data_IF_905839909030
#
_entry.id   IF_905839909030
#
_cell.length_a   1.000
_cell.length_b   1.000
_cell.length_c   1.000
_cell.angle_alpha   90.00
_cell.angle_beta   90.00
_cell.angle_gamma   90.00
#
_symmetry.space_group_name_H-M   'P 1'
#
loop_
_entity.id
_entity.type
_entity.pdbx_description
1 polymer ?
#
# COMPACT_ATOMS: atom_id res chain seq x y z
N UNK A 1 -22.78 -6.35 -14.58
CA UNK A 1 -21.93 -7.29 -14.66
C UNK A 1 -20.68 -6.16 -14.89
N UNK A 2 -19.73 -5.68 -14.51
CA UNK A 2 -19.17 -4.25 -14.87
C UNK A 2 -17.88 -4.61 -15.22
N UNK A 3 -17.41 -5.74 -15.78
CA UNK A 3 -16.16 -6.72 -15.79
C UNK A 3 -16.27 -7.63 -17.10
N UNK A 4 -17.49 -8.22 -17.57
CA UNK A 4 -17.92 -8.78 -18.32
C UNK A 4 -17.47 -8.69 -19.75
N UNK A 5 -16.90 -9.93 -20.34
CA UNK A 5 -16.17 -9.37 -21.55
C UNK A 5 -15.38 -8.62 -22.29
N UNK A 6 -14.26 -8.62 -21.13
CA UNK A 6 -13.19 -7.91 -21.31
C UNK A 6 -12.28 -8.97 -22.02
N UNK A 7 -11.11 -8.83 -23.42
CA UNK A 7 -10.39 -9.52 -23.69
C UNK A 7 -9.24 -9.10 -23.00
N UNK A 8 -8.60 -10.22 -22.33
CA UNK A 8 -7.48 -10.36 -21.53
C UNK A 8 -6.51 -10.31 -22.62
N UNK A 9 -5.63 -9.47 -22.79
CA UNK A 9 -3.80 -9.98 -23.31
C UNK A 9 -3.34 -11.11 -22.24
N UNK A 10 -2.34 -11.86 -23.38
CA UNK A 10 -1.63 -12.40 -22.90
C UNK A 10 -1.07 -12.78 -21.20
N UNK A 11 -0.39 -11.43 -21.38
CA UNK A 11 0.75 -11.06 -20.18
C UNK A 11 -0.51 -11.00 -19.10
N UNK A 12 -2.08 -10.40 -18.96
CA UNK A 12 -3.06 -10.76 -18.23
C UNK A 12 -3.83 -12.07 -17.69
N UNK A 13 -3.46 -13.31 -18.72
CA UNK A 13 -4.02 -13.96 -18.18
C UNK A 13 -3.25 -15.01 -17.81
N UNK A 14 -1.21 -14.92 -17.58
CA UNK A 14 -1.13 -15.30 -16.73
C UNK A 14 -0.77 -14.73 -15.06
N UNK A 15 -1.37 -13.29 -15.21
CA UNK A 15 -1.41 -12.84 -13.94
C UNK A 15 -2.52 -13.43 -13.29
N UNK A 16 -4.03 -13.67 -14.28
CA UNK A 16 -4.79 -14.63 -13.51
C UNK A 16 -4.45 -15.69 -12.77
N UNK A 17 -3.69 -16.81 -13.94
CA UNK A 17 -3.36 -17.86 -13.83
C UNK A 17 -2.52 -18.22 -12.12
N UNK A 18 -1.22 -16.91 -12.05
CA UNK A 18 -0.66 -16.79 -10.93
C UNK A 18 -1.92 -16.57 -9.54
N UNK A 19 -2.87 -15.92 -9.63
CA UNK A 19 -3.63 -15.79 -8.92
C UNK A 19 -4.21 -17.12 -8.35
N UNK A 20 -4.70 -17.43 -9.75
CA UNK A 20 -5.74 -19.21 -9.05
C UNK A 20 -4.97 -20.06 -8.64
N UNK A 21 -3.58 -19.96 -8.78
CA UNK A 21 -2.10 -20.79 -8.07
C UNK A 21 -1.99 -20.61 -6.77
N UNK A 22 -2.12 -19.41 -6.36
CA UNK A 22 -1.68 -18.54 -5.04
C UNK A 22 -3.39 -18.63 -4.39
N UNK A 23 -4.57 -18.45 -4.73
CA UNK A 23 -5.57 -18.84 -4.28
C UNK A 23 -6.27 -19.73 -4.13
N UNK A 24 -6.12 -20.85 -4.86
CA UNK A 24 -6.22 -22.55 -4.77
C UNK A 24 -5.40 -22.68 -3.78
N UNK A 25 -4.34 -22.42 -3.21
CA UNK A 25 -3.34 -22.80 -1.85
C UNK A 25 -4.59 -22.61 -0.72
N UNK A 26 -4.39 -20.81 -0.71
CA UNK A 26 -5.31 -20.23 0.13
C UNK A 26 -6.48 -21.07 0.25
N UNK A 27 -7.11 -21.52 -0.45
CA UNK A 27 -8.66 -22.02 -0.26
C UNK A 27 -8.42 -23.41 -0.18
N UNK A 28 -7.14 -24.43 -0.58
CA UNK A 28 -7.02 -25.51 0.63
C UNK A 28 -6.67 -25.73 2.03
N UNK A 29 -5.60 -24.81 2.41
CA UNK A 29 -4.80 -24.98 3.15
C UNK A 29 -5.27 -23.82 4.41
N UNK A 30 -5.94 -22.61 4.27
CA UNK A 30 -5.77 -21.63 4.85
C UNK A 30 -7.19 -20.73 5.06
N UNK A 31 -8.02 -21.58 4.24
CA UNK A 31 -9.76 -20.74 3.82
C UNK A 31 -10.02 -20.38 5.18
N UNK A 32 -10.47 -19.07 5.00
CA UNK A 32 -11.00 -17.82 6.56
C UNK A 32 -10.44 -17.77 7.43
N UNK A 33 -8.91 -18.31 7.18
CA UNK A 33 -7.35 -17.83 8.18
C UNK A 33 -6.95 -16.30 7.58
N UNK A 34 -6.14 -15.51 8.17
CA UNK A 34 -5.47 -14.69 7.80
C UNK A 34 -4.56 -14.63 6.94
N UNK A 35 -3.55 -15.83 7.02
CA UNK A 35 -2.48 -15.85 5.95
C UNK A 35 -2.10 -16.92 5.85
N UNK A 36 -1.53 -17.54 4.34
CA UNK A 36 -1.33 -18.27 4.13
C UNK A 36 0.50 -18.82 4.38
N UNK A 37 0.81 -20.71 4.90
CA UNK A 37 1.98 -20.68 5.07
C UNK A 37 2.05 -21.83 3.59
N UNK A 38 2.28 -21.24 2.31
CA UNK A 38 2.45 -22.42 1.37
C UNK A 38 3.41 -23.42 1.46
N UNK A 39 4.41 -23.41 2.20
CA UNK A 39 5.46 -24.92 2.30
C UNK A 39 5.18 -25.39 3.65
N UNK A 40 4.75 -24.91 4.60
CA UNK A 40 3.85 -26.22 5.59
C UNK A 40 2.77 -26.27 5.81
N UNK A 41 2.36 -25.57 4.63
CA UNK A 41 0.74 -26.10 4.39
C UNK A 41 -0.69 -25.67 5.72
N UNK A 42 -0.21 -24.63 6.06
CA UNK A 42 -0.84 -23.96 7.56
C UNK A 42 -1.70 -22.64 7.22
N UNK A 43 -1.90 -21.96 8.59
CA UNK A 43 -2.09 -20.61 8.39
C UNK A 43 -1.40 -19.87 9.43
N UNK A 44 -1.42 -18.76 10.26
CA UNK A 44 -1.82 -18.03 10.93
C UNK A 44 -2.74 -16.55 11.45
N UNK A 45 -2.83 -16.50 12.33
CA UNK A 45 -4.31 -15.60 12.43
C UNK A 45 -3.91 -14.11 13.05
N UNK A 46 -3.99 -13.15 12.33
CA UNK A 46 -3.53 -12.29 13.16
C UNK A 46 -4.31 -11.39 13.60
N UNK A 47 -5.43 -10.51 13.10
CA UNK A 47 -6.87 -9.95 12.79
C UNK A 47 -8.07 -11.21 13.50
N UNK A 48 -7.69 -12.38 12.64
CA UNK A 48 -9.12 -13.41 12.84
C UNK A 48 -10.18 -13.14 12.09
N UNK A 49 -9.56 -12.17 10.59
CA UNK A 49 -11.27 -12.30 9.87
C UNK A 49 -11.00 -12.20 8.41
N UNK A 50 -10.31 -13.47 8.41
CA UNK A 50 -9.71 -13.97 6.80
C UNK A 50 -9.34 -12.98 5.69
N UNK A 51 -8.44 -12.64 6.29
CA UNK A 51 -7.71 -11.24 6.10
C UNK A 51 -7.01 -11.52 4.29
N UNK A 52 -6.73 -12.59 4.43
CA UNK A 52 -6.34 -12.85 3.04
C UNK A 52 -7.37 -13.00 1.68
N UNK A 53 -8.44 -13.66 1.95
CA UNK A 53 -10.00 -13.59 1.42
C UNK A 53 -10.61 -12.35 1.80
N UNK A 54 -10.80 -11.63 2.42
CA UNK A 54 -11.32 -10.56 1.89
C UNK A 54 -10.67 -9.43 1.24
N UNK A 55 -9.37 -9.12 1.60
CA UNK A 55 -8.44 -7.97 1.24
C UNK A 55 -8.45 -8.55 -0.60
N UNK A 56 -8.72 -9.66 -0.85
CA UNK A 56 -8.91 -10.52 -2.20
C UNK A 56 -10.00 -10.08 -2.87
N UNK A 57 -10.87 -9.40 -2.47
CA UNK A 57 -12.50 -9.39 -3.08
C UNK A 57 -12.51 -8.58 -4.86
N UNK A 58 -11.69 -7.50 -4.27
CA UNK A 58 -12.27 -6.65 -5.47
C UNK A 58 -11.31 -7.15 -6.49
N UNK A 59 -10.02 -7.53 -6.27
CA UNK A 59 -9.11 -8.19 -6.99
C UNK A 59 -9.64 -9.38 -7.62
N UNK A 60 -10.75 -10.83 -7.26
CA UNK A 60 -11.77 -11.05 -7.99
C UNK A 60 -12.30 -10.69 -9.11
N UNK A 61 -12.94 -9.81 -8.78
CA UNK A 61 -13.98 -8.92 -9.18
C UNK A 61 -13.31 -8.52 -10.82
N UNK A 62 -12.26 -7.49 -10.36
CA UNK A 62 -11.27 -6.61 -11.34
C UNK A 62 -10.82 -7.81 -12.38
N UNK A 63 -10.37 -8.94 -12.18
CA UNK A 63 -10.45 -9.63 -12.69
C UNK A 63 -10.47 -10.89 -13.63
N UNK A 64 -12.69 -10.50 -13.34
CA UNK A 64 -13.67 -11.26 -13.82
C UNK A 64 -13.54 -12.83 -13.33
N UNK A 65 -12.96 -12.95 -11.77
CA UNK A 65 -13.42 -14.37 -11.43
C UNK A 65 -14.26 -14.66 -10.91
N UNK A 66 -15.69 -15.03 -11.37
CA UNK A 66 -16.91 -14.73 -10.61
C UNK A 66 -16.88 -15.94 -9.69
N UNK A 67 -16.76 -16.84 -10.05
CA UNK A 67 -16.36 -18.70 -9.26
C UNK A 67 -16.27 -18.37 -7.94
N UNK A 68 -14.63 -17.82 -8.17
CA UNK A 68 -13.90 -17.25 -7.03
C UNK A 68 -14.81 -16.11 -5.82
N UNK A 69 -14.97 -14.97 -6.38
CA UNK A 69 -15.71 -14.08 -5.73
C UNK A 69 -16.99 -14.42 -5.22
N UNK A 70 -18.07 -15.35 -5.95
CA UNK A 70 -19.41 -15.72 -5.15
C UNK A 70 -19.15 -17.39 -4.37
N UNK A 71 -17.87 -17.37 -3.78
CA UNK A 71 -17.56 -18.41 -2.94
C UNK A 71 -17.30 -17.82 -1.81
N UNK A 72 -16.45 -16.52 -2.10
CA UNK A 72 -15.90 -15.47 -0.91
C UNK A 72 -16.67 -14.98 -0.86
N UNK A 73 -17.67 -14.36 -0.78
CA UNK A 73 -18.83 -13.76 -0.62
C UNK A 73 -19.45 -14.59 0.47
N UNK A 74 -20.19 -15.84 0.42
CA UNK A 74 -20.86 -16.59 0.67
C UNK A 74 -20.16 -16.90 2.04
N UNK A 75 -18.39 -17.17 2.02
CA UNK A 75 -17.56 -16.84 3.43
C UNK A 75 -18.18 -15.57 4.15
N UNK A 76 -17.87 -14.40 3.81
CA UNK A 76 -18.05 -13.15 4.70
C UNK A 76 -19.36 -12.81 4.77
N UNK A 77 -20.73 -13.02 4.01
CA UNK A 77 -21.82 -13.52 4.28
C UNK A 77 -22.04 -14.32 5.66
N UNK A 78 -21.34 -15.20 5.75
CA UNK A 78 -21.94 -16.31 6.70
C UNK A 78 -20.78 -16.28 8.10
N UNK A 79 -19.46 -16.44 7.71
CA UNK A 79 -18.57 -16.61 8.50
C UNK A 79 -17.65 -15.01 9.15
N UNK A 80 -17.77 -14.46 8.15
CA UNK A 80 -16.83 -13.07 8.81
C UNK A 80 -17.74 -12.25 10.24
N UNK A 81 -17.08 -12.36 11.27
CA UNK A 81 -16.77 -11.58 12.20
C UNK A 81 -15.96 -10.60 13.11
N UNK A 82 -16.51 -9.75 13.42
CA UNK A 82 -15.75 -8.50 14.25
C UNK A 82 -16.40 -8.58 15.68
N UNK A 83 -16.68 -10.43 16.01
CA UNK A 83 -17.04 -10.33 17.61
C UNK A 83 -15.78 -11.03 18.35
N UNK A 84 -14.24 -11.29 17.80
CA UNK A 84 -13.39 -11.38 18.52
C UNK A 84 -12.47 -10.85 19.18
N UNK A 85 -12.66 -11.28 20.94
CA UNK A 85 -11.93 -10.20 21.97
C UNK A 85 -10.70 -10.31 21.73
N UNK A 86 -10.27 -9.44 20.50
CA UNK A 86 -9.04 -9.33 20.28
C UNK A 86 -8.55 -7.66 19.47
N UNK A 87 -7.53 -7.37 19.89
CA UNK A 87 -6.90 -5.88 19.68
C UNK A 87 -6.37 -6.00 18.37
N UNK A 88 -6.55 -5.36 17.39
CA UNK A 88 -6.35 -4.71 16.09
C UNK A 88 -5.66 -3.87 16.36
N UNK A 89 -4.75 -3.81 15.03
CA UNK A 89 -4.15 -2.30 14.71
C UNK A 89 -4.91 -1.25 14.00
N UNK A 90 -5.51 -0.08 13.85
CA UNK A 90 -6.50 0.89 13.91
C UNK A 90 -5.78 0.65 11.55
N UNK A 91 -4.97 0.93 11.77
CA UNK A 91 -4.60 1.41 10.33
C UNK A 91 -4.65 0.04 9.24
N UNK A 92 -3.78 -0.69 9.84
CA UNK A 92 -3.89 -2.16 8.98
C UNK A 92 -5.31 -2.71 8.73
N UNK A 93 -6.35 -2.69 9.79
CA UNK A 93 -7.61 -3.55 9.10
C UNK A 93 -8.45 -2.30 8.49
N UNK A 94 -7.93 -1.56 8.47
CA UNK A 94 -8.86 0.09 7.94
C UNK A 94 -8.47 -0.40 6.44
N UNK A 95 -6.90 -0.24 5.87
CA UNK A 95 -6.17 0.02 4.45
C UNK A 95 -6.73 -1.96 3.58
N UNK A 96 -7.02 -2.21 4.30
CA UNK A 96 -7.16 -3.97 4.14
C UNK A 96 -8.73 -4.49 4.18
N UNK A 97 -8.95 -4.30 5.37
CA UNK A 97 -10.46 -5.18 5.05
C UNK A 97 -11.64 -3.97 5.13
N UNK A 98 -11.51 -2.74 5.91
CA UNK A 98 -12.49 -1.93 5.35
C UNK A 98 -12.69 -1.71 3.97
N UNK A 99 -10.90 -0.83 3.59
CA UNK A 99 -10.97 -0.87 2.27
C UNK A 99 -11.80 -1.39 0.84
N UNK A 100 -11.32 -2.97 1.49
CA UNK A 100 -11.67 -4.24 0.72
C UNK A 100 -13.32 -4.08 -0.04
N UNK A 101 -13.88 -4.17 1.86
CA UNK A 101 -15.52 -4.59 1.63
C UNK A 101 -16.15 -2.61 1.04
N UNK A 102 -15.33 -1.91 0.82
CA UNK A 102 -16.12 -0.73 0.24
C UNK A 102 -15.78 -0.84 -1.15
N UNK A 103 -14.36 -1.23 -1.35
CA UNK A 103 -14.33 -1.16 -2.94
C UNK A 103 -15.11 -2.45 -3.45
N UNK A 104 -14.89 -3.48 -2.98
CA UNK A 104 -15.96 -4.48 -3.45
C UNK A 104 -17.74 -3.89 -3.80
N UNK A 105 -18.23 -3.52 -1.83
CA UNK A 105 -19.25 -2.85 -2.39
C UNK A 105 -19.94 -1.67 -3.63
N UNK A 106 -18.69 -1.22 -3.91
CA UNK A 106 -18.58 0.12 -5.17
C UNK A 106 -18.75 -0.89 -6.50
N UNK A 107 -17.44 -2.22 -6.72
CA UNK A 107 -17.64 -2.82 -7.94
C UNK A 107 -18.78 -3.80 -7.87
N UNK A 108 -20.01 -4.39 -7.00
CA UNK A 108 -20.58 -5.68 -7.70
C UNK A 108 -21.72 -5.01 -7.11
N UNK A 109 -21.69 -3.68 -6.29
CA UNK A 109 -23.32 -3.49 -5.55
C UNK A 109 -23.81 -4.62 -4.69
N UNK A 110 -22.93 -5.36 -4.10
CA UNK A 110 -23.47 -6.34 -3.10
C UNK A 110 -23.44 -5.68 -1.55
N UNK A 111 -24.99 -5.32 -1.22
CA UNK A 111 -24.86 -4.80 0.06
C UNK A 111 -24.23 -5.77 1.34
N UNK A 112 -24.21 -6.79 1.29
CA UNK A 112 -23.34 -7.36 1.95
C UNK A 112 -21.95 -6.70 2.78
N UNK A 113 -21.44 -6.83 1.82
CA UNK A 113 -20.08 -5.94 1.72
C UNK A 113 -20.07 -4.30 2.33
N UNK A 114 -21.40 -3.59 2.22
CA UNK A 114 -21.99 -2.20 3.01
C UNK A 114 -22.37 -2.84 4.53
N UNK A 115 -23.14 -3.57 4.81
CA UNK A 115 -23.60 -3.96 5.81
C UNK A 115 -21.94 -4.46 6.87
N UNK A 116 -21.31 -5.32 6.18
CA UNK A 116 -20.04 -5.68 7.09
C UNK A 116 -18.78 -4.20 6.94
N UNK A 117 -18.54 -3.55 6.21
CA UNK A 117 -17.91 -2.47 6.37
C UNK A 117 -18.56 -1.16 7.51
N UNK A 118 -19.91 -0.90 7.50
CA UNK A 118 -20.35 -0.65 8.52
C UNK A 118 -20.47 -1.27 9.90
N UNK A 119 -20.71 -2.24 9.97
CA UNK A 119 -20.10 -3.37 11.67
C UNK A 119 -18.87 -2.78 11.73
N UNK A 120 -17.79 -2.49 10.75
CA UNK A 120 -16.33 -2.83 11.73
C UNK A 120 -15.85 -1.51 12.19
N UNK A 121 -16.65 -0.21 11.07
CA UNK A 121 -16.46 0.75 10.84
C UNK A 121 -16.72 1.41 12.67
N UNK A 122 -18.10 0.94 12.65
CA UNK A 122 -18.50 0.95 14.22
C UNK A 122 -17.51 0.96 15.04
N UNK A 123 -17.21 -0.65 15.01
CA UNK A 123 -16.16 -0.81 16.14
C UNK A 123 -14.81 -0.57 15.83
N UNK A 124 -14.30 0.46 15.13
CA UNK A 124 -13.23 1.32 14.95
C UNK A 124 -13.25 2.39 15.70
N UNK A 125 -13.96 2.99 15.57
CA UNK A 125 -14.31 4.00 16.07
C UNK A 125 -13.79 4.96 17.70
N UNK A 126 -14.17 3.40 18.59
CA UNK A 126 -13.57 3.85 20.30
C UNK A 126 -11.83 4.25 19.94
N UNK A 127 -11.39 3.69 18.50
CA UNK A 127 -10.14 4.71 18.75
C UNK A 127 -9.66 5.83 18.32
N UNK A 128 -10.57 6.54 18.02
CA UNK A 128 -10.23 8.04 18.57
C UNK A 128 -10.64 8.68 19.71
N UNK A 129 -11.46 8.00 20.45
CA UNK A 129 -10.92 8.29 22.08
C UNK A 129 -9.94 8.31 23.24
N UNK A 130 -9.01 9.21 22.18
CA UNK A 130 -7.56 9.38 22.90
C UNK A 130 -7.66 10.22 23.83
N UNK A 131 -6.88 11.23 24.45
CA UNK A 131 -6.45 12.35 25.12
C UNK A 131 -6.19 13.37 24.41
N UNK A 132 -6.36 13.37 23.02
CA UNK A 132 -5.97 14.32 21.85
C UNK A 132 -6.45 14.25 20.63
N UNK A 133 -6.55 14.71 19.57
CA UNK A 133 -6.82 14.48 17.86
C UNK A 133 -6.43 12.92 17.64
N UNK A 134 -5.39 12.51 18.37
CA UNK A 134 -4.93 11.63 17.32
C UNK A 134 -5.09 10.65 18.03
N UNK A 135 -5.31 9.32 17.12
CA UNK A 135 -6.07 8.19 17.47
C UNK A 135 -5.01 7.07 18.15
N UNK A 136 -5.77 6.01 18.64
CA UNK A 136 -4.90 4.93 19.36
C UNK A 136 -4.65 4.07 18.15
N UNK A 137 -3.03 3.69 18.62
CA UNK A 137 -2.94 2.72 17.02
C UNK A 137 -3.77 0.86 17.21
N UNK A 138 -4.47 0.80 18.54
CA UNK A 138 -4.96 -0.22 18.70
C UNK A 138 -6.15 -0.53 19.27
N UNK A 139 -7.33 -1.09 18.82
CA UNK A 139 -8.35 -1.13 18.80
C UNK A 139 -9.23 -2.24 19.01
N UNK A 140 -9.67 -3.27 20.04
CA UNK A 140 -10.20 -3.94 20.52
C UNK A 140 -11.91 -3.82 19.69
N UNK A 141 -11.98 -4.87 18.42
CA UNK A 141 -13.32 -4.83 18.16
C UNK A 141 -14.89 -5.92 18.91
N UNK A 142 -14.26 -6.66 19.71
CA UNK A 142 -15.38 -6.97 20.48
C UNK A 142 -15.83 -6.05 21.61
N UNK A 143 -14.96 -5.33 22.62
CA UNK A 143 -14.89 -4.58 23.94
C UNK A 143 -15.25 -3.18 23.42
N UNK A 144 -14.27 -3.08 22.39
CA UNK A 144 -14.60 -1.11 21.89
C UNK A 144 -13.72 -0.26 22.38
N UNK A 145 -11.99 -1.38 23.65
CA UNK A 145 -10.97 -0.93 24.20
C UNK A 145 -10.49 -0.30 23.10
N UNK A 146 -9.86 1.18 23.50
CA UNK A 146 -8.74 1.17 22.77
C UNK A 146 -7.18 1.57 23.28
N UNK A 147 -6.15 1.29 22.93
CA UNK A 147 -5.02 1.57 23.93
C UNK A 147 -3.53 2.31 22.85
N UNK A 148 -2.72 2.65 23.28
CA UNK A 148 -1.09 3.04 22.64
C UNK A 148 -0.65 1.54 21.95
N UNK A 149 0.50 1.62 21.36
CA UNK A 149 0.87 0.21 21.54
C UNK A 149 1.94 0.12 22.28
N UNK A 150 2.45 -1.16 22.90
CA UNK A 150 3.05 -1.78 24.01
C UNK A 150 4.28 -1.31 24.15
N UNK A 151 4.93 -0.19 23.55
CA UNK A 151 6.25 0.13 23.55
C UNK A 151 6.47 1.82 24.04
N UNK A 152 5.11 2.27 23.66
CA UNK A 152 4.76 3.45 23.95
C UNK A 152 3.73 4.20 23.67
N UNK A 153 3.63 5.89 23.93
CA UNK A 153 2.12 6.34 23.50
C UNK A 153 2.58 7.09 22.18
N UNK A 154 3.33 6.55 21.93
CA UNK A 154 3.16 7.29 20.26
C UNK A 154 2.04 6.12 19.03
N UNK A 155 1.73 6.93 18.31
CA UNK A 155 1.31 5.92 16.94
C UNK A 155 2.28 6.65 16.11
N UNK A 156 2.08 5.66 14.83
CA UNK A 156 2.82 6.07 13.68
C UNK A 156 2.28 7.24 13.19
N UNK A 157 2.62 8.22 12.13
CA UNK A 157 2.42 9.15 11.89
C UNK A 157 1.67 8.33 10.56
N UNK A 158 2.26 7.81 9.43
CA UNK A 158 1.36 6.94 8.78
C UNK A 158 -0.32 6.71 8.84
N UNK A 159 0.20 5.63 10.01
CA UNK A 159 -0.80 5.05 10.52
C UNK A 159 -2.39 5.55 10.81
N UNK A 160 -2.25 7.03 11.66
CA UNK A 160 -3.27 7.36 11.79
C UNK A 160 -3.26 8.70 10.58
N UNK A 161 -2.72 8.30 9.60
CA UNK A 161 -2.50 9.80 8.33
C UNK A 161 -3.28 8.57 7.50
N UNK A 162 -3.66 7.42 7.31
CA UNK A 162 -3.92 6.76 6.37
C UNK A 162 -5.13 5.65 6.49
N UNK A 163 -6.16 6.40 6.75
CA UNK A 163 -7.40 5.42 7.34
C UNK A 163 -8.46 6.75 7.11
N UNK A 164 -7.91 8.03 6.15
CA UNK A 164 -9.34 8.78 6.00
C UNK A 164 -9.91 8.79 4.73
N UNK A 165 -9.37 8.36 3.74
CA UNK A 165 -10.11 7.49 2.20
C UNK A 165 -11.47 6.65 2.60
N UNK A 166 -11.18 5.89 3.63
CA UNK A 166 -11.69 4.59 3.88
C UNK A 166 -13.09 5.34 5.06
N UNK A 167 -12.72 5.89 6.08
CA UNK A 167 -13.79 6.67 6.81
C UNK A 167 -14.64 7.42 6.26
N UNK A 168 -14.17 8.55 5.23
CA UNK A 168 -15.00 9.51 4.22
C UNK A 168 -16.01 8.53 3.48
N UNK A 169 -14.97 7.90 2.76
CA UNK A 169 -16.31 6.78 1.95
C UNK A 169 -17.40 6.10 2.61
N UNK A 170 -17.33 5.15 3.88
CA UNK A 170 -17.81 4.85 4.43
C UNK A 170 -18.75 5.65 5.04
N UNK A 171 -18.65 7.45 5.38
CA UNK A 171 -19.91 8.20 5.55
C UNK A 171 -20.72 8.27 4.52
N UNK A 172 -19.95 8.67 3.31
CA UNK A 172 -20.76 8.83 1.78
C UNK A 172 -21.85 7.78 1.93
N UNK A 173 -21.16 6.14 2.27
CA UNK A 173 -22.15 5.18 1.65
C UNK A 173 -23.20 4.86 3.01
N UNK A 174 -23.11 5.48 4.29
CA UNK A 174 -24.10 4.78 5.26
C UNK A 174 -24.58 6.27 5.45
N UNK A 175 -24.63 7.38 5.14
CA UNK A 175 -24.72 8.89 5.15
C UNK A 175 -24.75 8.83 7.28
N UNK A 176 -23.70 8.08 7.92
CA UNK A 176 -23.20 8.82 9.06
C UNK A 176 -22.05 9.33 9.08
N UNK A 177 -22.25 10.59 9.61
CA UNK A 177 -20.80 11.29 9.65
C UNK A 177 -19.79 11.31 10.62
N UNK A 178 -20.54 10.40 11.76
CA UNK A 178 -19.15 10.46 12.54
C UNK A 178 -18.13 9.44 12.12
N UNK A 179 -17.77 8.62 10.82
CA UNK A 179 -16.39 8.39 9.84
C UNK A 179 -15.78 9.67 9.67
N UNK A 180 -16.53 9.95 8.97
CA UNK A 180 -15.69 11.41 8.46
C UNK A 180 -15.40 12.37 9.93
N UNK A 181 -16.02 12.57 10.24
CA UNK A 181 -15.86 13.54 11.32
C UNK A 181 -14.68 13.09 12.52
N UNK A 182 -14.49 11.48 12.62
CA UNK A 182 -13.53 11.57 13.50
C UNK A 182 -11.71 11.98 12.60
N UNK A 183 -11.85 11.17 11.41
CA UNK A 183 -11.02 11.06 10.38
C UNK A 183 -10.23 12.56 10.00
N UNK A 184 -11.15 13.16 9.67
CA UNK A 184 -11.41 15.02 9.61
C UNK A 184 -10.69 15.67 10.32
N UNK A 185 -11.29 15.04 12.33
CA UNK A 185 -10.30 16.05 13.14
C UNK A 185 -9.00 15.60 12.76
N UNK A 186 -8.07 14.24 12.94
CA UNK A 186 -6.65 13.92 12.86
C UNK A 186 -6.27 14.75 11.68
N UNK A 187 -6.83 14.69 10.12
CA UNK A 187 -6.61 15.16 9.23
C UNK A 187 -6.02 17.05 9.66
N UNK A 188 -7.18 18.11 10.40
CA UNK A 188 -6.94 18.78 10.64
C UNK A 188 -6.15 19.74 11.98
N UNK A 189 -5.76 18.71 12.98
CA UNK A 189 -4.94 18.19 14.02
C UNK A 189 -3.44 18.42 13.06
N UNK A 190 -3.79 17.41 12.43
CA UNK A 190 -2.04 17.10 12.03
C UNK A 190 -1.62 17.87 10.61
N UNK A 191 -2.54 19.39 9.95
CA UNK A 191 -2.64 20.15 9.16
C UNK A 191 -1.72 21.26 10.21
N UNK A 192 -2.20 21.49 11.56
CA UNK A 192 -2.01 22.50 12.18
C UNK A 192 -0.28 22.20 13.11
N UNK A 193 0.07 21.09 13.02
CA UNK A 193 1.26 20.63 13.63
C UNK A 193 2.48 21.76 12.86
N UNK A 194 3.14 21.84 13.26
CA UNK A 194 4.82 22.26 12.88
C UNK A 194 5.36 21.44 12.21
N UNK A 195 5.69 21.55 11.01
CA UNK A 195 6.26 20.39 10.00
C UNK A 195 8.00 21.04 9.59
N UNK A 196 9.17 20.25 9.16
CA UNK A 196 9.84 20.61 8.20
C UNK A 196 9.96 20.72 6.87
N UNK A 197 9.78 21.76 6.45
CA UNK A 197 9.30 21.89 5.13
C UNK A 197 8.23 21.12 4.43
N UNK A 198 7.21 20.71 5.32
CA UNK A 198 6.28 19.83 4.59
C UNK A 198 6.58 18.49 5.43
N UNK A 199 7.73 17.64 5.78
CA UNK A 199 7.81 17.01 6.21
C UNK A 199 7.49 16.60 7.42
N UNK A 200 7.35 15.60 8.26
CA UNK A 200 7.13 15.04 9.42
C UNK A 200 7.42 13.69 10.02
N UNK A 201 7.65 14.32 10.84
CA UNK A 201 8.42 12.72 12.04
C UNK A 201 7.23 11.30 11.98
N UNK A 202 8.40 10.00 11.88
CA UNK A 202 7.53 9.18 11.86
C UNK A 202 6.58 8.87 12.69
N UNK A 203 6.46 9.66 14.08
CA UNK A 203 6.06 9.48 15.11
C UNK A 203 5.19 10.31 15.68
N UNK A 204 3.40 10.40 16.28
CA UNK A 204 2.88 11.41 16.72
C UNK A 204 2.47 11.45 18.14
N UNK A 205 2.36 11.45 19.35
CA UNK A 205 2.06 11.02 20.52
C UNK A 205 0.12 10.87 20.57
N UNK A 206 -0.51 10.21 21.32
CA UNK A 206 -1.68 9.85 20.66
C UNK A 206 -2.82 10.98 22.44
N UNK A 207 -1.70 10.76 22.93
CA UNK A 207 -1.97 11.95 24.09
C UNK A 207 -1.76 13.50 24.93
N UNK A 208 -0.63 13.91 23.77
CA UNK A 208 -0.39 15.07 23.47
C UNK A 208 -0.66 15.68 22.27
N UNK A 209 -0.69 15.04 21.06
CA UNK A 209 -1.22 15.51 19.89
C UNK A 209 0.11 15.60 19.07
N UNK A 210 1.37 16.03 20.06
CA UNK A 210 2.69 16.50 19.08
C UNK A 210 3.32 15.34 18.72
N UNK A 211 3.57 15.93 17.11
CA UNK A 211 4.86 14.95 16.65
C UNK A 211 6.36 14.93 17.77
N UNK A 212 6.66 13.62 17.77
CA UNK A 212 8.01 13.20 18.35
C UNK A 212 9.17 14.42 18.12
N UNK A 213 10.14 14.95 19.21
CA UNK A 213 10.77 15.92 18.65
C UNK A 213 12.16 15.07 18.18
N UNK A 214 12.87 15.64 17.51
CA UNK A 214 14.07 15.31 16.78
C UNK A 214 13.76 13.77 16.07
N UNK A 215 12.51 12.95 15.78
CA UNK A 215 11.82 11.67 15.25
C UNK A 215 12.39 11.99 14.08
N UNK A 216 13.03 10.74 13.32
CA UNK A 216 13.29 9.72 12.24
C UNK A 216 12.37 10.55 11.32
N UNK A 217 12.54 11.16 10.21
CA UNK A 217 11.71 11.47 8.84
C UNK A 217 12.27 10.76 7.96
N UNK A 218 11.19 10.25 6.96
CA UNK A 218 11.18 8.98 6.20
C UNK A 218 10.52 9.07 5.20
N UNK A 219 9.86 9.01 4.19
CA UNK A 219 9.20 8.72 3.16
C UNK A 219 9.39 6.82 2.83
N UNK A 220 9.82 6.05 3.58
CA UNK A 220 9.72 4.89 4.02
C UNK A 220 8.83 4.01 5.45
N UNK A 221 8.77 3.16 5.89
CA UNK A 221 8.14 2.69 7.06
C UNK A 221 7.37 3.71 7.88
N UNK A 222 6.23 3.77 8.33
CA UNK A 222 5.75 5.16 9.07
C UNK A 222 5.99 6.05 8.93
N UNK A 223 6.03 6.44 7.51
CA UNK A 223 5.92 8.02 7.09
C UNK A 223 5.53 8.15 5.48
N UNK A 224 5.84 7.45 4.52
CA UNK A 224 5.33 7.10 3.64
C UNK A 224 4.01 7.70 3.22
N UNK A 225 2.67 6.75 3.70
CA UNK A 225 1.28 6.80 3.48
C UNK A 225 0.32 8.09 3.58
N UNK A 226 1.29 8.31 4.98
CA UNK A 226 0.93 10.11 5.26
C UNK A 226 1.40 11.12 4.13
N UNK A 227 2.15 11.28 3.27
CA UNK A 227 2.33 11.84 2.11
C UNK A 227 1.58 11.53 0.59
N UNK A 228 1.42 9.64 0.59
CA UNK A 228 0.42 9.56 -0.32
C UNK A 228 -0.89 10.16 -0.39
N UNK A 229 -1.45 9.76 0.97
CA UNK A 229 -3.14 10.24 1.48
C UNK A 229 -3.32 11.88 1.49
N UNK A 230 -2.53 12.76 1.77
CA UNK A 230 -2.25 14.07 0.99
C UNK A 230 -3.00 14.06 0.23
N UNK A 231 -2.44 13.56 -1.13
CA UNK A 231 -2.73 13.76 -2.85
C UNK A 231 -4.07 12.65 -2.73
N UNK A 232 -4.23 11.69 -2.33
CA UNK A 232 -5.44 10.68 -2.41
C UNK A 232 -7.08 11.70 -2.23
N UNK A 233 -6.67 12.16 -0.78
CA UNK A 233 -7.68 13.22 -0.26
C UNK A 233 -8.08 13.99 -0.63
N UNK A 234 -7.18 14.85 -1.58
CA UNK A 234 -7.56 16.14 -2.68
C UNK A 234 -8.20 15.52 -3.75
N UNK A 235 -7.70 14.59 -4.37
CA UNK A 235 -8.17 13.81 -5.67
C UNK A 235 -9.89 13.40 -4.87
N UNK A 236 -9.84 12.74 -3.68
CA UNK A 236 -11.29 11.64 -3.60
C UNK A 236 -12.33 13.07 -3.08
N UNK A 237 -11.95 14.17 -3.37
CA UNK A 237 -12.78 15.48 -2.59
C UNK A 237 -13.42 16.10 -4.11
N UNK A 238 -12.98 15.58 -5.25
CA UNK A 238 -13.20 16.32 -6.60
C UNK A 238 -12.49 17.80 -6.53
N UNK A 239 -11.17 17.29 -6.33
CA UNK A 239 -10.02 18.69 -5.54
C UNK A 239 -10.79 19.73 -4.78
N UNK A 240 -12.11 19.36 -3.62
CA UNK A 240 -12.12 20.42 -3.05
C UNK A 240 -11.50 21.25 -1.37
N UNK A 241 -10.68 20.29 -1.08
CA UNK A 241 -10.09 20.36 0.03
C UNK A 241 -8.44 20.72 -0.24
N UNK A 242 -8.19 21.69 -0.13
CA UNK A 242 -7.21 22.26 -0.68
C UNK A 242 -6.31 22.71 0.56
N UNK A 243 -6.36 22.18 1.55
CA UNK A 243 -5.11 22.17 2.75
C UNK A 243 -4.25 20.93 2.19
N UNK A 244 -5.15 20.03 2.10
CA UNK A 244 -4.23 18.77 1.57
C UNK A 244 -3.40 18.69 0.26
N UNK A 245 -3.64 19.81 -0.49
CA UNK A 245 -3.05 19.83 -1.98
C UNK A 245 -1.28 20.90 -1.54
N UNK A 246 -1.83 21.65 -0.35
CA UNK A 246 -0.88 22.44 -0.25
C UNK A 246 0.13 22.09 0.95
N UNK A 247 -0.38 20.89 1.43
CA UNK A 247 0.54 20.02 2.38
C UNK A 247 1.18 19.20 1.59
N UNK A 248 1.11 18.76 0.84
CA UNK A 248 1.04 17.88 -0.60
C UNK A 248 2.41 18.55 -1.15
N UNK A 249 1.94 19.43 -1.78
CA UNK A 249 3.14 20.71 -2.25
C UNK A 249 4.14 21.07 -1.88
N UNK A 250 4.20 21.27 -0.32
CA UNK A 250 5.10 21.75 0.55
C UNK A 250 6.10 20.89 1.06
N UNK A 251 5.17 19.69 0.87
CA UNK A 251 6.08 18.57 1.43
C UNK A 251 6.99 17.78 -0.03
N UNK A 252 6.79 17.77 -1.00
CA UNK A 252 7.52 17.72 -2.20
C UNK A 252 8.22 18.43 -2.29
N UNK A 253 8.24 19.99 -2.19
CA UNK A 253 9.58 20.92 -1.79
C UNK A 253 10.50 20.36 -0.54
N UNK A 254 10.20 19.84 0.58
CA UNK A 254 11.03 19.50 1.68
C UNK A 254 11.19 17.90 1.39
N UNK A 255 11.23 16.84 0.37
CA UNK A 255 11.37 15.96 -0.18
C UNK A 255 12.92 16.44 -1.11
N UNK A 256 12.14 17.41 -2.34
CA UNK A 256 13.78 17.68 -3.08
C UNK A 256 14.53 18.24 -2.48
N UNK A 257 14.20 19.31 -1.26
CA UNK A 257 15.56 19.99 -1.01
C UNK A 257 16.07 19.00 -0.12
N UNK A 258 15.95 18.28 0.68
CA UNK A 258 16.65 17.66 1.70
C UNK A 258 16.41 15.92 1.44
N UNK A 259 16.08 15.23 0.93
CA UNK A 259 16.11 13.56 0.64
C UNK A 259 16.30 12.64 -0.36
N UNK A 260 16.32 14.25 -2.01
CA UNK A 260 16.33 13.66 -3.25
C UNK A 260 18.31 13.91 -3.31
N UNK A 261 18.78 12.48 -3.48
CA UNK A 261 20.03 12.14 -3.80
C UNK A 261 20.61 11.94 -5.17
N UNK A 262 21.58 11.61 -5.37
CA UNK A 262 21.85 11.02 -6.67
C UNK A 262 23.49 9.87 -6.09
N UNK A 263 23.23 8.60 -6.81
CA UNK A 263 23.84 7.71 -6.52
C UNK A 263 24.90 7.30 -7.60
N UNK A 264 26.30 6.98 -6.92
CA UNK A 264 27.51 6.56 -7.59
C UNK A 264 27.57 5.17 -8.08
N UNK A 265 28.00 5.02 -9.36
CA UNK A 265 28.17 5.57 -10.35
C UNK A 265 27.41 5.97 -11.09
N UNK A 266 26.12 5.84 -11.19
CA UNK A 266 25.05 6.14 -12.55
C UNK A 266 24.12 6.83 -12.47
N UNK A 267 23.81 8.25 -11.47
CA UNK A 267 23.59 9.03 -10.81
C UNK A 267 22.14 9.19 -10.58
N UNK A 268 21.34 7.84 -10.53
CA UNK A 268 20.34 7.72 -10.16
C UNK A 268 19.59 8.15 -8.83
N UNK A 269 18.38 8.85 -9.21
CA UNK A 269 17.31 9.65 -7.99
C UNK A 269 17.14 8.79 -7.25
N UNK A 270 17.06 9.20 -5.96
CA UNK A 270 16.69 7.97 -4.81
C UNK A 270 16.01 9.20 -3.29
N UNK A 271 15.43 8.83 -2.76
CA UNK A 271 15.16 9.26 -1.49
C UNK A 271 15.56 8.83 0.04
N UNK A 272 16.57 9.07 0.95
CA UNK A 272 17.23 8.61 2.00
C UNK A 272 16.07 9.27 2.87
N UNK A 273 16.71 9.19 4.01
CA UNK A 273 16.21 9.55 5.47
C UNK A 273 16.67 10.62 5.96
N UNK A 274 16.32 11.12 7.02
CA UNK A 274 16.51 12.50 7.97
C UNK A 274 16.98 11.55 9.63
N UNK A 275 18.14 11.05 10.04
CA UNK A 275 18.07 10.45 11.19
C UNK A 275 17.73 11.70 12.36
N UNK A 276 17.19 11.88 13.25
CA UNK A 276 16.65 12.31 14.19
C UNK A 276 16.63 13.81 13.78
N UNK A 277 15.51 13.71 12.85
CA UNK A 277 15.15 14.93 11.67
C UNK A 277 16.31 15.75 11.06
N UNK A 278 17.29 15.56 11.04
CA UNK A 278 18.77 16.67 10.67
C UNK A 278 19.72 15.64 9.69
N UNK A 279 20.27 14.48 10.11
CA UNK A 279 21.16 13.85 9.70
C UNK A 279 20.70 12.68 8.52
N UNK A 280 21.38 13.19 7.11
CA UNK A 280 20.61 12.61 6.29
C UNK A 280 21.78 11.22 6.51
N UNK A 281 21.07 10.00 5.68
CA UNK A 281 21.00 8.57 5.40
C UNK A 281 20.78 8.31 3.98
N UNK A 282 21.60 7.61 3.47
CA UNK A 282 21.38 6.97 2.03
C UNK A 282 20.52 5.67 1.97
N UNK A 283 19.46 5.72 3.13
CA UNK A 283 18.82 4.17 3.00
C UNK A 283 17.82 4.42 2.32
N UNK A 284 17.06 3.69 1.85
CA UNK A 284 15.60 4.17 0.83
C UNK A 284 15.17 2.46 1.53
N UNK A 285 13.73 2.11 2.00
CA UNK A 285 12.62 1.35 1.97
C UNK A 285 12.43 0.91 0.47
N UNK A 286 12.12 -0.50 0.26
CA UNK A 286 11.58 -0.71 -1.33
C UNK A 286 10.08 -0.12 -0.77
N UNK A 287 9.61 0.29 0.31
CA UNK A 287 7.99 0.36 0.18
C UNK A 287 8.35 2.36 -0.50
N UNK A 288 9.23 2.83 -0.11
CA UNK A 288 9.37 4.35 -0.82
C UNK A 288 8.88 4.64 -2.40
N UNK A 289 9.35 3.45 -3.09
CA UNK A 289 8.70 2.90 -4.61
C UNK A 289 7.45 3.73 -4.51
N UNK A 290 6.44 3.83 -3.63
CA UNK A 290 4.99 4.34 -4.19
C UNK A 290 5.18 5.67 -4.51
N UNK A 291 5.80 6.23 -4.08
CA UNK A 291 5.97 7.54 -4.66
C UNK A 291 6.25 8.37 -5.91
N UNK A 292 6.60 7.07 -6.81
CA UNK A 292 7.33 7.57 -8.12
C UNK A 292 5.34 7.48 -8.74
N UNK A 293 5.05 6.42 -8.78
CA UNK A 293 3.06 6.53 -8.91
C UNK A 293 2.45 7.55 -8.42
N UNK A 294 2.61 7.83 -7.09
CA UNK A 294 1.87 9.65 -6.19
C UNK A 294 2.47 10.31 -6.87
N UNK A 295 3.72 10.92 -7.47
CA UNK A 295 4.17 12.21 -8.12
C UNK A 295 3.63 11.94 -9.85
N UNK A 296 3.65 10.69 -10.09
CA UNK A 296 2.91 10.62 -11.43
C UNK A 296 1.62 11.10 -11.55
N UNK A 297 0.72 10.82 -10.45
CA UNK A 297 -0.81 10.80 -10.36
C UNK A 297 -0.76 11.83 -10.09
N UNK A 298 0.18 13.13 -9.09
CA UNK A 298 0.38 14.41 -8.82
C UNK A 298 0.09 15.47 -10.10
N UNK A 299 0.76 15.08 -11.13
CA UNK A 299 1.18 15.59 -12.38
C UNK A 299 0.09 15.37 -13.54
N UNK A 300 -0.75 13.77 -13.27
CA UNK A 300 -2.14 14.04 -14.29
C UNK A 300 -3.09 14.75 -13.84
N UNK A 301 -3.07 15.41 -11.93
CA UNK A 301 -4.23 16.28 -11.66
C UNK A 301 -3.54 17.56 -11.42
N UNK A 302 -2.86 17.55 -12.38
CA UNK A 302 -2.41 19.07 -12.90
C UNK A 302 -1.55 19.65 -11.53
N UNK A 303 -1.18 19.35 -10.86
CA UNK A 303 0.04 19.59 -9.62
C UNK A 303 1.32 19.93 -10.15
N UNK A 304 1.88 21.24 -10.29
CA UNK A 304 3.22 21.77 -10.53
C UNK A 304 3.65 22.14 -11.49
N UNK A 305 4.93 22.90 -11.71
CA UNK A 305 4.97 23.68 -12.85
C UNK A 305 5.47 22.47 -14.06
N UNK A 306 4.65 22.71 -15.46
CA UNK A 306 5.42 22.11 -16.55
C UNK A 306 5.32 20.63 -16.73
N UNK A 307 6.16 19.78 -15.87
CA UNK A 307 6.68 18.68 -15.88
C UNK A 307 7.00 18.34 -14.69
N UNK A 308 7.28 19.30 -13.74
CA UNK A 308 8.47 18.24 -12.22
C UNK A 308 8.36 17.67 -11.53
N UNK A 309 6.82 17.27 -11.58
CA UNK A 309 6.31 15.84 -10.94
C UNK A 309 7.26 14.13 -11.65
N UNK A 310 6.31 14.95 -13.03
CA UNK A 310 5.99 13.34 -13.92
C UNK A 310 7.63 13.33 -14.32
N UNK A 311 9.11 14.28 -14.39
CA UNK A 311 9.93 14.47 -14.52
C UNK A 311 11.06 13.39 -13.02
N UNK A 312 10.54 13.83 -12.50
CA UNK A 312 10.71 12.97 -10.76
C UNK A 312 10.24 11.20 -10.38
N UNK A 313 8.74 11.52 -11.19
CA UNK A 313 8.48 10.58 -11.02
C UNK A 313 9.36 9.07 -11.74
N UNK A 314 9.45 9.67 -13.14
CA UNK A 314 10.13 8.71 -14.27
C UNK A 314 11.47 8.35 -13.68
N UNK A 315 12.35 8.73 -13.10
CA UNK A 315 13.59 9.00 -12.39
C UNK A 315 13.34 8.31 -11.17
N UNK A 316 12.51 8.20 -10.27
CA UNK A 316 12.77 7.51 -9.07
C UNK A 316 12.06 5.70 -9.43
N UNK A 317 11.08 5.88 -10.25
CA UNK A 317 10.66 4.60 -11.14
C UNK A 317 12.00 3.74 -11.72
N UNK A 318 12.88 4.80 -12.35
CA UNK A 318 13.81 3.93 -12.71
C UNK A 318 14.84 3.14 -11.83
N UNK A 319 14.80 3.86 -10.84
CA UNK A 319 15.81 3.46 -9.31
C UNK A 319 14.91 2.33 -9.12
N UNK A 320 13.76 2.38 -9.05
CA UNK A 320 12.84 1.25 -8.32
C UNK A 320 13.11 0.04 -9.40
N UNK A 321 12.91 0.35 -10.38
CA UNK A 321 13.49 -0.82 -11.46
C UNK A 321 14.68 -1.73 -11.10
N UNK A 322 15.95 -0.72 -11.00
CA UNK A 322 16.94 -0.97 -10.76
C UNK A 322 17.33 -1.49 -9.15
N UNK A 323 16.61 -1.20 -8.58
CA UNK A 323 16.80 -2.00 -6.95
C UNK A 323 16.32 -3.57 -7.78
N UNK A 324 15.27 -3.76 -9.10
CA UNK A 324 15.11 -5.32 -8.88
C UNK A 324 16.24 -5.71 -9.83
N UNK A 325 16.21 -4.96 -10.73
CA UNK A 325 17.00 -5.58 -12.66
C UNK A 325 18.45 -5.89 -11.75
N UNK A 326 19.08 -5.39 -10.44
CA UNK A 326 20.87 -5.09 -10.30
C UNK A 326 20.78 -6.62 -9.25
N UNK A 327 19.03 -7.19 -8.68
CA UNK A 327 19.30 -8.08 -7.94
C UNK A 327 19.91 -9.73 -9.01
N UNK A 328 20.32 -10.66 -8.14
CA UNK A 328 20.34 -11.82 -9.05
C UNK A 328 18.98 -12.58 -9.22
N UNK A 329 18.11 -12.09 -8.32
CA UNK A 329 16.45 -12.94 -8.89
C UNK A 329 15.79 -11.76 -9.34
N UNK A 330 16.46 -11.13 -10.02
CA UNK A 330 15.79 -9.76 -10.29
C UNK A 330 14.21 -8.97 -9.42
N UNK A 331 14.48 -9.47 -8.13
CA UNK A 331 13.55 -9.11 -6.80
C UNK A 331 13.99 -8.26 -6.20
N UNK A 332 13.69 -6.93 -5.84
CA UNK A 332 14.29 -6.32 -4.79
C UNK A 332 13.85 -6.85 -3.58
N UNK A 333 15.46 -6.30 -2.61
CA UNK A 333 15.21 -6.30 -1.50
C UNK A 333 14.55 -5.41 -0.58
N UNK A 334 14.26 -5.15 1.19
CA UNK A 334 13.20 -4.48 1.76
C UNK A 334 14.13 -3.34 1.83
N UNK A 335 15.27 -2.79 1.83
CA UNK A 335 15.92 -1.97 2.48
C UNK A 335 17.41 -1.97 1.56
N UNK A 336 17.38 -0.56 0.79
CA UNK A 336 18.22 -0.55 0.02
C UNK A 336 19.40 0.82 0.28
N UNK A 337 20.89 0.41 0.39
CA UNK A 337 21.33 1.93 0.70
C UNK A 337 22.42 2.53 -0.49
N UNK A 338 22.11 3.50 -0.61
CA UNK A 338 23.20 4.27 -1.87
C UNK A 338 24.38 4.95 -1.82
N UNK A 339 25.77 4.53 -2.63
CA UNK A 339 26.51 5.36 -2.26
C UNK A 339 26.40 6.38 -2.82
N UNK A 340 27.07 7.23 -2.59
CA UNK A 340 27.13 8.85 -2.50
C UNK A 340 28.85 9.12 -2.86
N UNK A 341 29.88 8.52 -2.60
CA UNK A 341 31.15 8.33 -2.65
C UNK A 341 31.79 8.75 -4.19
N UNK A 342 32.26 9.51 -4.73
CA UNK A 342 33.23 9.43 -6.13
C UNK A 342 34.25 8.32 -5.92
N UNK A 343 33.83 7.46 -7.31
CA UNK A 343 34.74 6.03 -8.01
C UNK A 343 33.81 4.86 -7.18
N UNK A 344 32.78 5.05 -6.55
CA UNK A 344 31.86 3.85 -5.79
C UNK A 344 31.72 2.76 -7.48
N UNK A 345 32.18 1.72 -7.61
CA UNK A 345 31.88 0.94 -8.35
C UNK A 345 30.24 0.30 -8.54
N UNK A 346 29.12 0.18 -7.19
CA UNK A 346 27.79 0.03 -7.58
C UNK A 346 26.84 1.04 -6.61
N UNK A 347 25.82 1.70 -7.71
CA UNK A 347 24.87 2.50 -7.11
C UNK A 347 24.37 1.63 -5.71
N UNK A 348 23.99 0.17 -5.70
CA UNK A 348 22.84 -0.27 -4.34
C UNK A 348 24.23 -0.80 -3.68
N UNK A 349 23.93 -0.88 -2.26
CA UNK A 349 24.45 -1.26 -1.10
C UNK A 349 23.39 -2.43 -0.40
N UNK A 350 23.24 -3.66 -0.45
CA UNK A 350 21.77 -4.32 0.36
C UNK A 350 22.53 -5.30 1.14
N UNK A 351 22.51 -5.41 2.69
CA UNK A 351 22.93 -5.61 3.94
C UNK A 351 22.39 -6.93 4.09
N UNK A 352 23.12 -8.05 4.68
CA UNK A 352 22.38 -9.49 4.50
C UNK A 352 21.05 -9.80 5.50
N UNK A 353 20.66 -8.54 6.26
CA UNK A 353 19.42 -8.51 6.97
C UNK A 353 18.51 -7.71 5.86
N UNK A 354 18.70 -7.22 5.47
CA UNK A 354 17.58 -5.95 4.54
C UNK A 354 17.40 -6.85 3.00
N UNK A 355 18.13 -8.47 2.83
CA UNK A 355 18.48 -8.74 1.50
C UNK A 355 16.69 -9.42 1.03
N UNK A 356 16.15 -9.22 2.03
CA UNK A 356 14.37 -10.00 2.31
C UNK A 356 13.17 -9.59 1.03
N UNK A 357 12.68 -10.14 0.10
CA UNK A 357 11.91 -9.76 -0.57
C UNK A 357 10.51 -10.15 -0.09
N UNK A 358 8.92 -9.36 0.55
CA UNK A 358 8.31 -9.82 0.76
C UNK A 358 6.63 -10.04 0.00
N UNK A 359 7.40 -9.56 -1.24
CA UNK A 359 6.35 -9.90 -2.78
C UNK A 359 5.64 -8.59 -2.48
N UNK A 360 6.10 -7.06 -2.28
CA UNK A 360 5.43 -6.36 -2.21
C UNK A 360 5.39 -5.32 -3.48
N UNK A 361 4.17 -4.22 -3.71
CA UNK A 361 3.83 -3.94 -5.04
C UNK A 361 4.31 -2.87 -5.26
N UNK A 362 4.77 -1.54 -4.57
CA UNK A 362 4.97 -0.53 -4.87
C UNK A 362 5.91 -0.24 -6.15
N UNK A 363 6.59 -0.87 -6.65
CA UNK A 363 7.50 -1.03 -7.89
C UNK A 363 6.23 -0.88 -8.63
N UNK A 364 5.25 -1.92 -8.56
CA UNK A 364 4.12 -2.15 -9.53
C UNK A 364 3.25 -1.53 -9.66
N UNK A 365 3.21 -1.16 -8.71
CA UNK A 365 2.05 0.05 -8.71
C UNK A 365 2.24 1.62 -9.34
N UNK A 366 3.50 1.93 -8.86
CA UNK A 366 4.25 2.81 -9.57
C UNK A 366 4.32 2.56 -11.34
N UNK A 367 4.67 1.77 -11.63
CA UNK A 367 4.82 1.53 -12.97
C UNK A 367 3.55 1.38 -13.84
N UNK A 368 2.45 0.43 -13.15
CA UNK A 368 1.02 1.02 -13.62
C UNK A 368 0.61 2.33 -13.27
N UNK A 369 0.80 3.39 -12.66
CA UNK A 369 0.82 4.67 -12.62
C UNK A 369 1.26 5.55 -13.80
N UNK A 370 2.60 5.54 -13.86
CA UNK A 370 3.59 5.95 -15.06
C UNK A 370 2.84 5.27 -16.61
N UNK A 371 2.59 3.84 -16.71
CA UNK A 371 2.04 3.81 -17.87
C UNK A 371 0.50 3.97 -17.96
N UNK A 372 -0.20 4.19 -17.15
CA UNK A 372 -1.35 4.82 -17.57
C UNK A 372 -1.75 6.10 -17.96
N UNK A 373 0.04 6.89 -17.36
CA UNK A 373 -0.52 8.18 -17.73
C UNK A 373 0.57 9.01 -18.61
N UNK A 374 1.40 7.96 -19.18
CA UNK A 374 1.83 7.90 -20.34
C UNK A 374 2.17 7.47 -21.45
N UNK A 375 1.69 6.29 -21.44
CA UNK A 375 1.41 5.23 -22.74
C UNK A 375 3.18 4.76 -23.33
N UNK A 376 3.86 4.59 -22.27
CA UNK A 376 5.41 4.27 -22.11
C UNK A 376 5.49 2.85 -22.19
N UNK A 377 5.77 2.14 -23.12
CA UNK A 377 5.81 0.24 -23.21
C UNK A 377 6.61 -0.13 -21.96
N UNK A 378 7.61 0.43 -22.42
CA UNK A 378 8.64 0.39 -21.08
C UNK A 378 8.80 -0.03 -19.60
N UNK A 379 7.64 0.50 -19.04
CA UNK A 379 6.71 0.44 -17.78
C UNK A 379 6.52 -1.15 -17.95
N UNK A 380 5.01 -1.68 -18.82
CA UNK A 380 4.91 -2.78 -19.08
C UNK A 380 6.05 -3.95 -18.97
N UNK A 381 6.95 -3.56 -19.83
CA UNK A 381 8.36 -4.76 -20.41
C UNK A 381 8.94 -4.87 -18.40
N UNK A 382 9.13 -3.56 -17.72
CA UNK A 382 10.19 -3.70 -16.59
C UNK A 382 8.95 -4.38 -15.89
N UNK A 383 7.63 -4.26 -15.68
CA UNK A 383 6.23 -4.76 -14.70
C UNK A 383 6.34 -7.03 -15.31
N UNK A 384 6.75 -7.00 -16.31
CA UNK A 384 6.95 -8.04 -17.21
C UNK A 384 7.84 -8.91 -16.17
N UNK A 385 9.36 -7.98 -16.59
CA UNK A 385 9.96 -8.61 -15.72
C UNK A 385 10.18 -8.93 -14.67
N UNK A 386 9.73 -8.32 -13.81
CA UNK A 386 9.12 -8.45 -11.94
C UNK A 386 8.34 -9.72 -11.92
N UNK A 387 7.28 -9.91 -12.97
CA UNK A 387 6.50 -10.61 -12.76
C UNK A 387 6.89 -12.02 -13.00
N UNK A 388 7.78 -11.87 -14.31
CA UNK A 388 8.64 -13.30 -14.22
C UNK A 388 9.52 -14.08 -13.53
N UNK A 389 9.97 -13.23 -12.58
CA UNK A 389 10.93 -12.85 -11.25
C UNK A 389 10.18 -13.43 -9.98
N UNK A 390 9.01 -13.25 -9.96
CA UNK A 390 8.08 -13.39 -8.88
C UNK A 390 7.51 -15.22 -9.63
N UNK A 391 7.40 -15.53 -10.51
CA UNK A 391 7.13 -16.87 -10.90
C UNK A 391 8.32 -17.76 -10.82
N UNK A 392 9.43 -17.48 -11.11
CA UNK A 392 10.87 -18.19 -11.27
C UNK A 392 11.21 -18.21 -9.42
N UNK A 393 11.30 -17.32 -9.18
CA UNK A 393 12.03 -17.17 -7.49
C UNK A 393 11.12 -17.61 -5.95
N UNK A 394 9.48 -17.28 -6.36
CA UNK A 394 9.08 -16.89 -5.43
C UNK A 394 7.50 -18.04 -5.23
N UNK A 395 7.19 -18.79 -6.52
CA UNK A 395 6.23 -19.95 -6.62
C UNK A 395 6.63 -20.95 -5.85
N UNK A 396 5.71 -21.33 -5.11
CA UNK A 396 6.02 -22.82 -4.43
C UNK A 396 5.09 -24.05 -5.26
N UNK A 397 6.01 -25.07 -5.40
CA UNK A 397 5.70 -26.55 -5.84
C UNK A 397 4.39 -26.73 -5.33
N UNK A 398 3.16 -26.71 -5.54
CA UNK A 398 2.00 -27.10 -5.25
C UNK A 398 0.99 -26.39 -4.97
N UNK A 399 1.33 -25.08 -4.76
CA UNK A 399 0.68 -23.97 -4.88
C UNK A 399 0.63 -22.84 -3.86
N UNK A 400 0.44 -21.54 -4.46
CA UNK A 400 1.04 -20.35 -3.62
C UNK A 400 2.36 -19.89 -3.70
N UNK A 401 2.61 -18.84 -3.03
CA UNK A 401 3.73 -17.87 -3.44
C UNK A 401 4.35 -18.00 -1.77
N UNK A 402 5.64 -17.82 -1.60
CA UNK A 402 6.56 -17.35 -0.48
C UNK A 402 7.37 -16.27 -0.84
N UNK A 403 7.25 -15.29 0.38
CA UNK A 403 8.38 -14.40 0.17
C UNK A 403 9.65 -14.99 0.55
N UNK A 404 10.76 -14.71 0.43
CA UNK A 404 12.12 -15.06 0.08
C UNK A 404 13.09 -14.44 0.93
N UNK A 405 14.41 -14.73 1.96
CA UNK A 405 15.27 -13.94 2.82
C UNK A 405 16.43 -13.62 1.66
N UNK A 406 16.48 -13.91 0.65
CA UNK A 406 17.78 -13.73 -0.10
C UNK A 406 17.65 -13.56 -1.66
N UNK A 407 17.46 -12.11 -1.91
CA UNK A 407 17.52 -11.80 -3.09
C UNK A 407 18.59 -11.60 -3.87
N UNK A 408 19.72 -11.71 -3.70
CA UNK A 408 21.39 -11.85 -3.45
C UNK A 408 21.61 -13.31 -4.25
N UNK A 409 20.77 -14.11 -3.90
CA UNK A 409 20.99 -15.65 -4.09
C UNK A 409 19.55 -16.56 -5.31
N UNK A 410 20.10 -16.39 -6.51
CA UNK A 410 19.09 -16.93 -7.22
C UNK A 410 19.25 -18.32 -7.33
N UNK A 411 19.99 -19.23 -6.81
CA UNK A 411 20.31 -20.37 -6.49
C UNK A 411 19.21 -21.00 -5.15
N UNK A 412 18.99 -20.75 -4.56
CA UNK A 412 18.82 -20.35 -3.47
C UNK A 412 18.13 -19.53 -2.64
N UNK A 413 17.00 -18.76 -3.16
CA UNK A 413 16.25 -17.78 -2.58
C UNK A 413 16.05 -17.90 -1.09
N UNK A 414 15.63 -19.36 -0.45
CA UNK A 414 15.00 -19.53 0.74
C UNK A 414 14.07 -18.71 1.42
N UNK A 415 12.85 -20.03 0.71
CA UNK A 415 11.81 -19.09 1.47
C UNK A 415 10.69 -19.38 2.70
N UNK A 416 10.50 -17.85 3.39
CA UNK A 416 9.96 -18.09 4.75
C UNK A 416 9.06 -18.41 5.16
N UNK A 417 8.04 -18.80 3.86
CA UNK A 417 6.93 -20.06 4.16
C UNK A 417 5.60 -18.72 4.74
N UNK A 418 5.49 -17.81 4.00
CA UNK A 418 4.62 -16.86 4.06
C UNK A 418 4.59 -16.22 2.85
N UNK A 419 2.38 -16.06 2.65
CA UNK A 419 2.54 -15.21 1.65
C UNK A 419 1.60 -14.22 1.89
N UNK A 420 2.66 -12.77 2.08
CA UNK A 420 1.05 -11.74 2.63
C UNK A 420 -0.17 -11.31 1.45
N UNK A 421 -1.05 -11.14 1.82
CA UNK A 421 -2.45 -10.84 1.52
C UNK A 421 -2.17 -10.26 0.43
N UNK A 422 -1.60 -8.65 0.58
CA UNK A 422 -1.10 -7.86 -0.58
C UNK A 422 -0.49 -8.69 -1.54
N UNK A 423 0.00 -9.35 -1.54
CA UNK A 423 0.12 -10.31 -3.09
C UNK A 423 -0.67 -10.61 -3.79
N UNK A 424 -1.85 -10.89 -3.22
CA UNK A 424 -3.22 -11.15 -4.16
C UNK A 424 -4.10 -9.34 -4.25
N UNK A 425 -4.35 -9.10 -3.21
CA UNK A 425 -4.88 -7.35 -3.42
C UNK A 425 -4.25 -6.57 -3.67
N UNK A 426 -3.04 -6.53 -4.07
CA UNK A 426 -2.04 -4.91 -4.49
C UNK A 426 -1.19 -5.81 -5.75
N UNK A 427 -0.37 -6.60 -5.57
CA UNK A 427 1.08 -6.94 -6.54
C UNK A 427 0.16 -7.89 -7.89
N UNK A 428 -0.62 -8.81 -7.73
CA UNK A 428 -1.20 -9.09 -8.46
C UNK A 428 -2.48 -8.17 -9.25
N UNK A 429 -3.28 -7.68 -8.71
CA UNK A 429 -4.11 -6.36 -8.72
C UNK A 429 -3.41 -5.36 -9.97
N UNK A 430 -2.27 -4.89 -9.85
CA UNK A 430 -1.17 -3.71 -10.17
C UNK A 430 -0.54 -4.33 -11.18
N UNK A 431 -0.52 -6.10 -11.41
CA UNK A 431 -0.23 -6.45 -12.74
C UNK A 431 -1.21 -6.46 -13.53
N UNK A 432 -2.07 -6.93 -13.15
CA UNK A 432 -3.19 -6.97 -14.49
C UNK A 432 -3.63 -5.90 -14.72
N UNK A 433 -3.41 -4.94 -13.97
CA UNK A 433 -4.14 -3.57 -14.43
C UNK A 433 -3.13 -2.64 -15.28
N UNK A 434 -1.98 -3.16 -15.29
CA UNK A 434 -0.80 -2.69 -16.04
C UNK A 434 -0.56 -3.72 -17.19
N UNK A 435 -1.20 -4.77 -16.97
CA UNK A 435 -1.58 -5.18 -19.02
C UNK A 435 -2.46 -5.23 -19.76
N UNK A 436 -3.77 -4.33 -18.93
CA UNK A 436 -4.47 -4.53 -19.79
C UNK A 436 -4.61 -3.23 -20.78
N UNK A 437 -5.05 -3.95 -21.75
CA UNK A 437 -4.98 -2.77 -22.77
C UNK A 437 -5.81 -1.47 -22.48
N UNK A 438 -7.61 -1.65 -21.81
CA UNK A 438 -8.47 -0.99 -21.32
C UNK A 438 -8.19 0.36 -20.20
N UNK A 439 -7.91 0.88 -21.38
CA UNK A 439 -7.79 2.33 -20.01
C UNK A 439 -9.11 2.74 -19.54
N UNK A 440 -9.90 2.50 -19.24
CA UNK A 440 -11.40 2.52 -18.38
C UNK A 440 -11.09 1.94 -17.59
N UNK A 441 -10.67 0.26 -17.28
CA UNK A 441 -10.48 -0.55 -16.11
C UNK A 441 -10.19 -0.07 -15.54
N UNK A 442 -11.11 0.42 -13.82
CA UNK A 442 -10.16 1.42 -12.86
C UNK A 442 -9.93 2.60 -13.76
N UNK A 443 -10.55 3.22 -14.17
CA UNK A 443 -9.81 4.86 -14.54
C UNK A 443 -9.79 5.83 -13.10
N UNK A 444 -8.10 6.37 -13.32
CA UNK A 444 -7.79 7.22 -12.74
C UNK A 444 -8.39 8.37 -12.59
N UNK A 445 -9.50 8.98 -13.32
CA UNK A 445 -10.32 9.73 -13.39
C UNK A 445 -11.60 9.29 -12.32
N UNK A 446 -11.87 8.27 -12.42
CA UNK A 446 -13.36 7.81 -11.45
C UNK A 446 -13.24 7.24 -10.24
N UNK A 447 -11.89 6.78 -10.02
CA UNK A 447 -11.26 5.92 -9.03
C UNK A 447 -9.96 6.35 -8.01
N UNK A 448 -9.92 6.72 -6.71
CA UNK A 448 -8.75 6.39 -6.32
C UNK A 448 -8.33 5.16 -5.75
N UNK A 449 -7.51 4.40 -5.55
CA UNK A 449 -7.10 3.88 -4.93
C UNK A 449 -6.64 3.94 -3.85
N UNK A 450 -6.95 2.86 -2.64
CA UNK A 450 -6.08 3.35 -1.09
C UNK A 450 -4.24 2.59 -1.39
N UNK A 451 -4.46 2.76 0.01
CA UNK A 451 -2.51 2.38 0.25
C UNK A 451 -2.60 0.86 -0.17
N UNK A 452 -3.62 -0.15 0.19
CA UNK A 452 -3.29 -1.09 0.14
C UNK A 452 -4.43 -1.58 -1.69
N UNK A 453 -4.23 -0.79 -2.52
CA UNK A 453 -4.36 -0.81 -4.06
C UNK A 453 -6.11 -1.04 -3.78
N UNK A 454 -7.47 -0.86 -2.89
CA UNK A 454 -8.11 -0.82 -3.32
C UNK A 454 -9.04 0.28 -4.02
N UNK A 455 -9.54 0.06 -4.51
CA UNK A 455 -10.55 1.27 -5.60
C UNK A 455 -11.80 1.89 -5.08
N UNK A 456 -11.77 3.67 -4.43
CA UNK A 456 -12.37 3.52 -3.53
C UNK A 456 -13.30 5.06 -4.78
N UNK A 457 -14.56 5.53 -4.92
CA UNK A 457 -14.79 6.36 -5.92
C UNK A 457 -14.26 8.10 -5.30
N UNK A 458 -14.13 8.95 -6.25
CA UNK A 458 -13.48 10.23 -6.91
C UNK A 458 -14.97 11.25 -6.21
#
# INVERSE_FOLDING_TARGET
>A
DFFNGQLRTERQEQVVQAFRHAWGAYKKYAWGHDELHPLSKTATEWFGTGLTLVDSLDTMIIMGLKEEYEEAKVWVRDQLSFKNDKFVNLFEITIRVLGSLLSTYHLSGDEIMKEKATELGQRLLPAFNSHSKVPYSDVNLAQGHARAPKWGPDSSTAEVATIQLEFRDLSAVTGDKRFEEAVDQVSMHIHSQPKQSGLVPIFINANTGTFRPSGTITLGARGDSYYEYLLKQWIQSNKKLDHFKKDFEESYEGVKTKLFRRSEPNKLLFIGELLAGRNFSPKMDHLVCFYAGTLALAHHYGLGDRDEYLDSAKELAETCWQMYNRMPTKLSPEITYFNLAQGSKEDLIVKPLDSHNLLRPETVESLFYLYRLTGDEKYRDQGWQIFLAFEKHTRVKGGGYSSISNVKDAGNPRFKDKMESFFLSETLKYFYLLFSDDPKLISLDEWVLNTEGHPLPI
#
